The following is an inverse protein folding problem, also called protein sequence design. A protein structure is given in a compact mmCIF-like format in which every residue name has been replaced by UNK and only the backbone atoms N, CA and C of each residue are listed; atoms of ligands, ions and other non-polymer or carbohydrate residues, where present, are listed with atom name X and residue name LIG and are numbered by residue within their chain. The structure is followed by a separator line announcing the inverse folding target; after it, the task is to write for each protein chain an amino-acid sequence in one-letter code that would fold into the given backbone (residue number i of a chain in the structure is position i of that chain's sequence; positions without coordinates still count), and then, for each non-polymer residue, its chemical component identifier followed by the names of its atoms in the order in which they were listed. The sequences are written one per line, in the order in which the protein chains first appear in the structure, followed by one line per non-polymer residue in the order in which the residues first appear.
data_IF_810480565454
#
_entry.id   IF_810480565454
#
_cell.length_a   1.000
_cell.length_b   1.000
_cell.length_c   1.000
_cell.angle_alpha   90.00
_cell.angle_beta   90.00
_cell.angle_gamma   90.00
#
_symmetry.space_group_name_H-M   'P 1'
#
loop_
_entity.id
_entity.type
_entity.pdbx_description
1 polymer ?
#
# COMPACT_ATOMS: atom_id res chain seq x y z
N UNK A 1 -21.66 -5.62 20.14
CA UNK A 1 -21.32 -7.38 19.23
C UNK A 1 -20.36 -7.06 18.07
N UNK A 2 -20.29 -6.07 17.39
CA UNK A 2 -19.59 -6.07 15.86
C UNK A 2 -18.27 -6.15 15.86
N UNK A 3 -17.44 -5.51 17.09
CA UNK A 3 -16.03 -4.52 17.10
C UNK A 3 -14.97 -5.98 16.39
N UNK A 4 -15.29 -7.53 16.97
CA UNK A 4 -14.19 -8.35 16.58
C UNK A 4 -14.20 -8.64 14.94
N UNK A 5 -14.95 -8.94 14.60
CA UNK A 5 -15.18 -9.09 12.71
C UNK A 5 -14.14 -7.95 11.81
N UNK A 6 -14.42 -6.45 12.01
CA UNK A 6 -13.55 -5.16 11.90
C UNK A 6 -12.23 -5.46 12.00
N UNK A 7 -11.82 -5.87 12.99
CA UNK A 7 -10.41 -5.85 13.72
C UNK A 7 -9.16 -6.83 12.79
N UNK A 8 -10.39 -8.02 12.03
CA UNK A 8 -9.46 -8.98 11.01
C UNK A 8 -9.77 -8.31 9.49
N UNK A 9 -10.62 -7.39 8.94
CA UNK A 9 -10.56 -6.67 7.79
C UNK A 9 -9.48 -5.55 7.98
N UNK A 10 -9.23 -4.66 8.68
CA UNK A 10 -8.39 -3.75 9.14
C UNK A 10 -7.27 -4.53 8.43
N UNK A 11 -6.64 -5.50 9.42
CA UNK A 11 -5.26 -6.14 8.87
C UNK A 11 -5.46 -6.64 7.44
N UNK A 12 -6.46 -7.24 6.73
CA UNK A 12 -6.15 -7.85 5.78
C UNK A 12 -6.31 -6.66 4.78
N UNK A 13 -6.80 -5.07 4.84
CA UNK A 13 -7.26 -4.04 3.76
C UNK A 13 -5.55 -3.95 4.04
N UNK A 14 -4.29 -3.94 5.02
CA UNK A 14 -3.00 -3.49 4.68
C UNK A 14 -2.43 -3.86 3.52
N UNK A 15 -2.53 -5.41 3.23
CA UNK A 15 -2.53 -6.16 1.87
C UNK A 15 -2.92 -5.42 0.80
N UNK A 16 -4.35 -5.46 0.72
CA UNK A 16 -4.86 -4.61 -0.26
C UNK A 16 -4.33 -3.31 -0.40
N UNK A 17 -4.13 -2.36 -0.28
CA UNK A 17 -2.80 -1.09 -0.24
C UNK A 17 -1.71 -1.34 -0.87
N UNK A 18 -1.25 -2.43 -0.18
CA UNK A 18 -0.07 -2.96 -1.33
C UNK A 18 -0.09 -3.13 -2.29
N UNK A 19 -1.42 -4.12 -2.64
CA UNK A 19 -1.51 -4.73 -3.97
C UNK A 19 -2.04 -3.95 -4.58
N UNK A 20 -2.72 -2.74 -4.11
CA UNK A 20 -3.69 -1.86 -5.44
C UNK A 20 -2.18 -1.11 -5.57
N UNK A 21 -1.21 -0.59 -5.14
CA UNK A 21 -0.49 0.11 -5.61
C UNK A 21 0.80 -0.60 -6.63
N UNK A 22 0.75 -1.84 -6.44
CA UNK A 22 1.35 -2.78 -7.50
C UNK A 22 0.71 -2.79 -8.75
N UNK A 23 -0.58 -3.22 -8.58
CA UNK A 23 -1.34 -3.04 -9.72
C UNK A 23 -1.41 -2.30 -10.59
N UNK A 24 -1.42 -0.50 -9.81
CA UNK A 24 -1.41 0.80 -10.53
C UNK A 24 -0.23 0.77 -11.73
N UNK A 25 1.44 0.51 -10.58
CA UNK A 25 2.52 0.67 -11.35
C UNK A 25 2.72 -0.13 -12.49
N UNK A 26 1.97 -1.71 -12.27
CA UNK A 26 2.21 -2.41 -13.48
C UNK A 26 1.27 -2.23 -14.75
N UNK A 27 0.32 -1.60 -14.70
CA UNK A 27 -0.43 -1.16 -15.47
C UNK A 27 -0.13 0.27 -16.31
N UNK A 28 0.62 1.26 -15.22
CA UNK A 28 0.82 2.24 -16.00
C UNK A 28 2.72 1.89 -16.82
N UNK A 29 3.02 1.03 -16.32
CA UNK A 29 4.76 0.42 -16.25
C UNK A 29 4.28 -0.02 -17.89
N UNK A 30 3.65 -1.32 -18.04
CA UNK A 30 2.84 -1.76 -18.87
C UNK A 30 2.62 -1.06 -20.48
N UNK A 31 1.85 0.00 -19.98
CA UNK A 31 1.42 0.93 -21.18
C UNK A 31 2.27 1.79 -21.91
N UNK A 32 3.50 2.46 -20.66
CA UNK A 32 4.71 2.86 -20.71
C UNK A 32 5.50 1.93 -22.07
N UNK A 33 5.49 0.90 -21.67
CA UNK A 33 6.35 -0.03 -22.35
C UNK A 33 5.95 -0.47 -23.85
N UNK A 34 4.89 -0.66 -24.02
CA UNK A 34 3.86 -0.67 -25.48
C UNK A 34 4.13 0.97 -25.75
N UNK A 35 4.09 1.72 -25.60
CA UNK A 35 4.19 3.61 -26.39
C UNK A 35 5.94 3.52 -26.41
N UNK A 36 6.57 3.27 -25.90
CA UNK A 36 8.24 3.52 -26.10
C UNK A 36 8.79 2.03 -26.81
N UNK A 37 8.55 0.70 -26.48
CA UNK A 37 8.64 -0.23 -27.68
C UNK A 37 9.70 -0.93 -26.28
N UNK A 38 9.98 -0.59 -25.18
CA UNK A 38 11.51 -0.93 -24.52
C UNK A 38 11.00 -1.78 -23.44
N UNK A 39 10.18 -3.04 -24.06
CA UNK A 39 9.34 -3.98 -23.12
C UNK A 39 10.82 -4.90 -22.88
N UNK A 40 11.01 -5.66 -21.17
CA UNK A 40 9.86 -4.82 -20.31
C UNK A 40 10.77 -4.36 -19.20
N UNK A 41 11.70 -3.00 -19.68
CA UNK A 41 12.45 -2.57 -18.70
C UNK A 41 11.62 -1.25 -17.94
N UNK A 42 10.70 -0.39 -18.12
CA UNK A 42 9.46 0.85 -17.75
C UNK A 42 9.04 -0.30 -16.95
N UNK A 43 8.30 -1.38 -16.99
CA UNK A 43 7.52 -2.34 -16.06
C UNK A 43 7.80 -2.47 -15.17
N UNK A 44 9.17 -2.80 -15.41
CA UNK A 44 10.28 -3.86 -14.11
C UNK A 44 10.59 -2.54 -13.20
N UNK A 45 10.71 -1.03 -13.52
CA UNK A 45 10.97 0.26 -13.00
C UNK A 45 9.30 0.54 -12.26
N UNK A 46 8.49 0.83 -12.61
CA UNK A 46 7.48 1.07 -12.42
C UNK A 46 6.48 -0.01 -11.32
N UNK A 47 7.00 -1.33 -11.63
CA UNK A 47 6.86 -2.66 -10.55
C UNK A 47 6.92 -1.89 -9.20
N UNK A 48 8.59 -1.89 -8.91
CA UNK A 48 9.29 -1.14 -7.83
C UNK A 48 9.09 0.00 -7.36
N UNK A 49 8.82 1.19 -8.14
CA UNK A 49 7.62 2.02 -7.60
C UNK A 49 6.54 2.07 -6.83
N UNK A 50 5.98 0.79 -7.61
CA UNK A 50 4.99 0.70 -7.06
C UNK A 50 4.61 -0.19 -5.33
N UNK A 51 5.44 -1.12 -5.61
CA UNK A 51 6.11 -1.69 -4.57
C UNK A 51 6.09 -0.38 -3.23
N UNK A 52 7.20 0.53 -3.37
CA UNK A 52 7.98 1.73 -2.57
C UNK A 52 6.34 2.02 -2.17
N UNK A 53 5.67 2.59 -2.94
CA UNK A 53 4.62 3.57 -3.02
C UNK A 53 3.28 2.72 -2.01
N UNK A 54 2.99 1.47 -2.06
CA UNK A 54 2.13 0.17 -1.37
C UNK A 54 3.10 1.00 0.49
N UNK A 55 4.17 0.15 0.47
CA UNK A 55 4.65 0.44 1.42
C UNK A 55 4.63 1.91 2.00
N UNK A 56 4.89 2.82 1.24
CA UNK A 56 4.86 4.25 1.88
C UNK A 56 3.41 4.89 2.94
N UNK A 57 2.39 4.44 1.92
CA UNK A 57 0.61 4.32 2.22
C UNK A 57 0.77 3.57 4.13
N UNK A 58 1.33 1.91 3.43
CA UNK A 58 1.31 1.15 4.66
C UNK A 58 1.41 2.12 6.28
N UNK A 59 3.22 2.17 5.68
CA UNK A 59 4.23 2.69 6.98
C UNK A 59 3.08 3.68 7.79
N UNK A 60 2.62 4.96 7.02
CA UNK A 60 1.85 5.70 6.87
C UNK A 60 0.67 5.24 8.21
N UNK A 61 -0.36 4.68 7.26
CA UNK A 61 -1.16 4.07 8.32
C UNK A 61 -0.19 3.38 10.02
N UNK A 62 0.14 2.24 9.63
CA UNK A 62 0.73 1.69 10.70
C UNK A 62 1.94 2.97 11.50
N UNK A 63 2.08 3.82 11.24
CA UNK A 63 2.54 5.13 11.93
C UNK A 63 1.48 5.33 12.78
N UNK A 64 0.11 6.06 11.84
CA UNK A 64 -1.01 6.30 12.92
C UNK A 64 -1.47 5.79 13.47
N UNK A 65 -1.67 4.47 13.74
CA UNK A 65 -1.90 3.42 14.22
C UNK A 65 -1.26 3.29 16.01
N UNK A 66 0.00 3.38 15.60
CA UNK A 66 1.15 3.12 16.97
C UNK A 66 0.77 4.72 17.73
N UNK A 67 0.57 5.38 17.17
CA UNK A 67 0.58 7.28 17.86
C UNK A 67 -0.56 7.53 18.37
N UNK A 68 -1.91 6.66 18.05
CA UNK A 68 -2.92 6.67 18.83
C UNK A 68 -3.04 5.99 19.72
N UNK A 69 -2.76 5.13 20.12
CA UNK A 69 -2.28 3.83 21.46
C UNK A 69 -1.68 4.88 22.23
N UNK A 70 -0.58 5.45 22.08
CA UNK A 70 -0.10 6.31 22.86
C UNK A 70 -0.45 7.39 23.93
N UNK A 71 -1.66 8.35 22.64
CA UNK A 71 -2.11 9.60 23.55
C UNK A 71 -3.13 8.86 24.62
N UNK A 72 -3.97 7.58 24.20
CA UNK A 72 -5.11 7.58 25.01
C UNK A 72 -4.68 6.83 26.60
N UNK A 73 -3.41 6.22 26.60
CA UNK A 73 -3.22 6.04 27.76
C UNK A 73 -2.20 6.91 28.88
N UNK A 74 -1.82 7.82 28.63
CA UNK A 74 -1.62 9.21 29.09
C UNK A 74 -2.27 9.99 29.60
N UNK A 75 -3.74 9.69 29.40
CA UNK A 75 -4.95 11.16 29.94
C UNK A 75 -5.54 10.69 30.73
N UNK A 76 -5.55 9.46 31.43
CA UNK A 76 -6.01 8.75 32.46
C UNK A 76 -5.68 9.36 33.93
#
# INVERSE_FOLDING_TARGET
MRKNITKYISIGSVGLHLVSGIIVGVLIGYFLDKFFNTSPWLTIIFFFLGIIAGFWNMYKDVSKYINEEEKNHSGS
#
